data_IF_784466722547
#
_entry.id   IF_784466722547
#
_cell.length_a   1.000
_cell.length_b   1.000
_cell.length_c   1.000
_cell.angle_alpha   90.00
_cell.angle_beta   90.00
_cell.angle_gamma   90.00
#
_symmetry.space_group_name_H-M   'P 1'
#
loop_
_entity.id
_entity.type
_entity.pdbx_description
1 polymer ?
#
# COMPACT_ATOMS: atom_id res chain seq x y z
N UNK A 1 20.03 36.60 1.86
CA UNK A 1 19.26 35.77 2.11
C UNK A 1 17.99 35.04 1.50
N UNK A 2 17.93 36.07 -0.04
CA UNK A 2 16.78 35.81 -0.72
C UNK A 2 17.53 34.10 -2.02
N UNK A 3 18.89 33.88 -2.24
CA UNK A 3 19.24 32.71 -2.89
C UNK A 3 19.39 31.82 -2.20
N UNK A 4 19.21 31.82 -0.86
CA UNK A 4 18.63 30.43 -0.18
C UNK A 4 17.21 30.10 0.13
N UNK A 5 16.47 30.83 -0.09
CA UNK A 5 14.97 30.70 0.17
C UNK A 5 14.79 29.66 -1.46
N UNK A 6 15.10 30.57 -2.33
CA UNK A 6 14.55 29.77 -3.65
C UNK A 6 15.12 28.40 -3.97
N UNK A 7 16.45 28.15 -3.79
CA UNK A 7 17.14 27.09 -3.58
C UNK A 7 16.39 26.00 -2.36
N UNK A 8 15.70 26.28 -1.57
CA UNK A 8 15.24 25.46 -0.63
C UNK A 8 13.89 24.82 -1.27
N UNK A 9 13.12 25.71 -2.24
CA UNK A 9 11.78 25.93 -2.89
C UNK A 9 12.01 24.54 -3.73
N UNK A 10 13.05 24.83 -4.75
CA UNK A 10 13.35 24.22 -6.47
C UNK A 10 13.87 22.87 -5.51
N UNK A 11 14.34 22.77 -4.60
CA UNK A 11 14.52 21.63 -3.88
C UNK A 11 13.28 20.40 -3.26
N UNK A 12 12.49 21.02 -2.49
CA UNK A 12 11.61 20.49 -1.88
C UNK A 12 10.07 20.20 -3.29
N UNK A 13 10.06 20.94 -4.04
CA UNK A 13 9.58 20.39 -5.76
C UNK A 13 10.03 19.21 -6.14
N UNK A 14 11.29 19.50 -6.44
CA UNK A 14 11.59 18.36 -7.35
C UNK A 14 11.39 17.12 -6.32
N UNK A 15 11.82 16.79 -4.69
CA UNK A 15 11.48 15.89 -4.24
C UNK A 15 10.02 15.50 -4.38
N UNK A 16 9.00 16.54 -4.38
CA UNK A 16 7.60 16.06 -4.25
C UNK A 16 7.21 15.23 -5.35
N UNK A 17 7.61 15.66 -6.56
CA UNK A 17 7.88 15.49 -8.13
C UNK A 17 7.86 14.13 -8.03
N UNK A 18 9.24 14.00 -7.51
CA UNK A 18 10.02 12.53 -7.12
C UNK A 18 9.20 11.36 -7.11
N UNK A 19 8.73 11.80 -5.47
CA UNK A 19 7.77 11.23 -4.56
C UNK A 19 6.47 10.20 -5.72
N UNK A 20 5.53 12.02 -6.33
CA UNK A 20 4.54 11.18 -6.92
C UNK A 20 4.72 10.50 -8.33
N UNK A 21 5.78 10.09 -8.71
CA UNK A 21 6.21 9.55 -9.73
C UNK A 21 6.44 8.32 -9.84
N UNK A 22 6.95 8.00 -8.01
CA UNK A 22 7.24 7.02 -7.91
C UNK A 22 5.94 6.13 -7.28
N UNK A 23 4.89 6.86 -6.58
CA UNK A 23 3.83 6.20 -6.41
C UNK A 23 2.85 5.89 -7.58
N UNK A 24 2.42 6.68 -8.57
CA UNK A 24 2.04 6.32 -9.89
C UNK A 24 2.45 5.01 -10.69
N UNK A 25 3.65 4.90 -10.69
CA UNK A 25 4.17 3.12 -10.86
C UNK A 25 3.56 2.11 -9.52
N UNK A 26 3.86 2.63 -8.69
CA UNK A 26 3.32 1.59 -7.62
C UNK A 26 1.86 1.39 -7.75
N UNK A 27 0.56 2.74 -7.75
CA UNK A 27 -0.80 2.45 -7.49
C UNK A 27 -0.71 1.50 -9.31
N UNK A 28 -0.55 2.16 -10.29
CA UNK A 28 -0.99 1.57 -11.46
C UNK A 28 -0.72 -0.16 -11.52
N UNK A 29 0.43 -0.37 -10.73
CA UNK A 29 0.61 -1.89 -10.80
C UNK A 29 -0.47 -2.31 -9.61
N UNK A 30 -0.90 -1.40 -8.44
CA UNK A 30 -1.88 -2.51 -8.00
C UNK A 30 -3.37 -2.39 -8.41
N UNK A 31 -3.47 -1.25 -9.34
CA UNK A 31 -4.91 -1.05 -10.47
C UNK A 31 -5.15 -2.17 -11.19
N UNK A 32 -4.03 -2.93 -11.42
CA UNK A 32 -4.24 -4.14 -12.68
C UNK A 32 -4.96 -5.12 -11.64
N UNK A 33 -4.84 -5.41 -10.22
CA UNK A 33 -5.65 -6.70 -9.46
C UNK A 33 -6.65 -5.73 -9.01
N UNK A 34 -7.01 -4.95 -9.13
CA UNK A 34 -9.02 -4.16 -8.72
C UNK A 34 -9.27 -3.73 -10.00
N UNK A 35 -8.47 -3.54 -10.89
CA UNK A 35 -9.84 -3.32 -11.69
C UNK A 35 -10.38 -1.59 -12.05
N UNK A 36 -11.04 -1.19 -12.92
CA UNK A 36 -11.23 -0.04 -12.72
C UNK A 36 -12.96 0.64 -12.64
N UNK A 37 -13.54 -0.52 -12.79
CA UNK A 37 -14.82 -1.14 -12.27
C UNK A 37 -15.50 -0.55 -11.74
N UNK A 38 -17.21 -0.11 -11.68
CA UNK A 38 -17.62 -0.25 -10.05
C UNK A 38 -18.47 -1.17 -9.72
N UNK A 39 -18.45 -1.58 -8.62
CA UNK A 39 -18.25 -2.74 -7.72
C UNK A 39 -19.39 -3.08 -7.23
N UNK A 40 -20.40 -3.10 -7.12
CA UNK A 40 -21.86 -3.11 -5.91
C UNK A 40 -22.59 -4.12 -5.53
N UNK A 41 -22.27 -4.94 -4.76
CA UNK A 41 -22.82 -6.40 -3.80
C UNK A 41 -23.42 -6.66 -2.78
N UNK A 42 -23.78 -6.95 -1.51
CA UNK A 42 -24.11 -7.28 -0.02
C UNK A 42 -22.98 -7.06 0.39
N UNK A 43 -21.96 -7.16 0.03
CA UNK A 43 -20.34 -7.30 0.79
C UNK A 43 -19.52 -5.62 0.27
N UNK A 44 -19.75 -5.46 -0.44
CA UNK A 44 -18.78 -4.56 -1.01
C UNK A 44 -19.61 -3.16 -2.18
N UNK A 45 -18.99 -2.00 -2.03
CA UNK A 45 -19.08 -1.03 -2.26
C UNK A 45 -17.50 -0.07 -2.91
N UNK A 46 -17.10 -0.70 -4.59
CA UNK A 46 -16.29 -0.17 -4.30
C UNK A 46 -15.77 0.21 -6.13
N UNK A 47 -14.55 1.17 -6.44
CA UNK A 47 -14.38 1.26 -7.63
C UNK A 47 -13.22 1.78 -7.54
N UNK A 48 -11.88 1.61 -8.38
CA UNK A 48 -10.78 1.73 -8.65
C UNK A 48 -9.98 0.88 -7.51
N UNK A 49 -10.81 -0.21 -6.49
CA UNK A 49 -10.62 -0.63 -4.67
C UNK A 49 -10.61 0.60 -3.76
N UNK A 50 -11.39 0.90 -4.48
CA UNK A 50 -11.32 2.50 -3.20
C UNK A 50 -13.19 2.39 -2.97
N UNK A 51 -13.32 1.61 -1.22
CA UNK A 51 -14.36 1.57 -1.11
C UNK A 51 -14.97 2.81 -0.84
N UNK A 52 -16.06 2.38 0.42
CA UNK A 52 -16.96 3.41 1.00
C UNK A 52 -16.63 4.02 2.19
N UNK A 53 -15.36 3.10 2.54
CA UNK A 53 -15.18 3.87 3.79
C UNK A 53 -14.01 5.33 3.66
N UNK A 54 -13.19 5.21 2.45
CA UNK A 54 -12.60 6.45 2.30
C UNK A 54 -13.34 7.47 1.17
N UNK A 55 -14.43 6.85 0.55
CA UNK A 55 -15.15 7.87 -0.33
C UNK A 55 -17.10 7.49 -0.22
N UNK A 56 -17.28 8.49 0.20
CA UNK A 56 -18.76 8.96 -0.03
C UNK A 56 -19.21 8.18 -1.33
N UNK A 57 -18.96 9.09 -2.16
CA UNK A 57 -19.68 8.57 -3.40
C UNK A 57 -18.69 8.12 -4.66
N UNK A 58 -18.43 6.57 -4.18
CA UNK A 58 -18.40 5.64 -4.73
C UNK A 58 -18.40 5.97 -6.43
N UNK A 59 -19.46 5.74 -6.74
CA UNK A 59 -19.99 5.50 -8.08
C UNK A 59 -19.50 5.97 -8.66
N UNK A 60 -19.56 7.54 -8.33
CA UNK A 60 -18.96 8.52 -9.45
C UNK A 60 -17.32 9.00 -9.19
N UNK A 61 -16.68 8.43 -8.86
CA UNK A 61 -15.74 8.47 -8.02
C UNK A 61 -14.35 8.59 -9.62
N UNK A 62 -13.60 9.28 -10.22
CA UNK A 62 -12.87 9.38 -11.19
C UNK A 62 -11.22 8.92 -10.65
N UNK A 63 -11.07 8.18 -11.88
CA UNK A 63 -9.56 8.06 -11.52
C UNK A 63 -8.72 8.43 -10.87
N UNK A 64 -8.39 9.88 -11.38
CA UNK A 64 -7.70 10.69 -10.72
C UNK A 64 -8.01 11.15 -8.88
N UNK A 65 -9.18 11.10 -8.76
CA UNK A 65 -9.99 11.42 -7.21
C UNK A 65 -9.59 10.03 -6.78
N UNK A 66 -9.31 8.65 -7.30
CA UNK A 66 -9.05 7.42 -6.34
C UNK A 66 -7.31 7.73 -6.51
N UNK A 67 -6.80 8.01 -7.32
CA UNK A 67 -5.30 7.89 -7.01
C UNK A 67 -5.10 9.43 -5.71
N UNK A 68 -5.80 10.38 -5.77
CA UNK A 68 -5.67 11.26 -4.92
C UNK A 68 -6.02 10.73 -3.33
N UNK A 69 -7.18 10.11 -3.50
CA UNK A 69 -6.95 9.00 -2.10
C UNK A 69 -6.30 7.96 -1.61
N UNK A 70 -6.09 7.11 -2.96
CA UNK A 70 -4.85 5.93 -2.30
C UNK A 70 -3.72 7.03 -2.13
N UNK A 71 -3.22 7.95 -2.42
CA UNK A 71 -1.94 8.92 -2.36
C UNK A 71 -2.22 9.46 -1.07
N UNK A 72 -3.19 10.15 -0.78
CA UNK A 72 -2.88 10.76 0.82
C UNK A 72 -3.83 9.91 1.87
N UNK A 73 -4.31 8.90 1.38
CA UNK A 73 -5.09 8.06 2.60
C UNK A 73 -4.73 7.18 3.11
N UNK A 74 -3.65 6.84 2.17
CA UNK A 74 -3.16 5.33 2.36
C UNK A 74 -1.50 5.19 2.68
N UNK A 75 -1.15 5.83 1.30
CA UNK A 75 0.24 5.84 1.29
C UNK A 75 1.15 6.73 1.91
N UNK A 76 0.47 7.81 1.97
CA UNK A 76 1.34 8.97 2.63
C UNK A 76 1.11 8.93 4.03
N UNK A 77 -0.79 8.44 4.52
CA UNK A 77 -1.12 8.35 5.51
C UNK A 77 -0.29 6.88 7.20
N UNK A 78 0.16 6.53 5.86
CA UNK A 78 0.95 5.33 6.28
C UNK A 78 2.19 5.10 6.46
N UNK A 79 2.65 6.14 6.29
CA UNK A 79 4.30 6.81 5.93
C UNK A 79 5.13 5.39 4.82
N UNK A 80 4.07 4.88 3.69
CA UNK A 80 4.67 3.70 3.41
C UNK A 80 5.70 4.57 2.41
N UNK A 81 5.70 5.85 2.21
CA UNK A 81 6.82 6.57 1.25
C UNK A 81 7.53 6.68 2.03
N UNK A 82 8.45 5.87 3.32
CA UNK A 82 9.24 6.07 3.91
C UNK A 82 10.29 4.80 3.65
N UNK A 83 9.07 4.05 3.75
CA UNK A 83 9.96 2.66 2.82
C UNK A 83 10.78 2.81 2.08
N UNK A 84 12.50 2.23 2.06
CA UNK A 84 13.42 2.95 0.69
C UNK A 84 13.61 2.10 -0.55
N UNK A 85 12.71 0.60 0.05
CA UNK A 85 13.37 -0.66 -1.06
C UNK A 85 11.99 -0.37 -1.65
N UNK A 86 12.30 -0.45 -3.06
CA UNK A 86 11.22 -0.34 -3.97
C UNK A 86 9.94 -1.30 -4.00
N UNK A 87 10.47 -2.62 -4.40
CA UNK A 87 9.51 -3.59 -4.26
C UNK A 87 8.69 -3.80 -2.66
N UNK A 88 9.79 -3.67 -1.74
CA UNK A 88 9.30 -3.69 -0.06
C UNK A 88 7.88 -2.91 0.01
N UNK A 89 8.11 -1.36 -0.50
CA UNK A 89 7.41 -0.85 -0.73
C UNK A 89 6.11 -0.59 -1.26
N UNK A 90 6.25 -1.17 -2.36
CA UNK A 90 5.11 -1.61 -3.35
C UNK A 90 4.46 -2.67 -2.89
N UNK A 91 4.89 -3.97 -2.38
CA UNK A 91 4.47 -4.59 -1.84
C UNK A 91 2.89 -4.77 -0.34
N UNK A 92 3.67 -3.75 0.45
CA UNK A 92 3.69 -3.62 1.78
C UNK A 92 2.13 -2.61 1.45
N UNK A 93 2.26 -1.46 0.23
CA UNK A 93 1.11 -0.69 -0.75
C UNK A 93 -0.06 -1.40 -0.87
N UNK A 94 0.51 -2.66 -1.88
CA UNK A 94 -0.75 -3.55 -2.39
C UNK A 94 -1.45 -4.28 -1.25
N UNK A 95 -0.61 -4.79 -0.21
CA UNK A 95 -1.17 -5.26 0.95
C UNK A 95 -2.41 -4.74 2.06
N UNK A 96 -1.71 -3.17 2.34
CA UNK A 96 -2.49 -2.38 2.95
C UNK A 96 -3.77 -1.75 2.41
N UNK A 97 -3.60 -1.68 0.77
CA UNK A 97 -4.72 -1.02 -0.02
C UNK A 97 -5.66 -2.30 -0.20
N UNK A 98 -5.36 -3.50 -0.04
CA UNK A 98 -6.29 -4.62 -0.68
C UNK A 98 -7.09 -5.20 0.94
N UNK A 99 -6.41 -4.17 2.01
CA UNK A 99 -6.79 -5.31 3.72
C UNK A 99 -7.13 -4.13 4.36
N UNK A 100 -7.48 -4.56 5.30
CA UNK A 100 -8.09 -3.51 6.47
C UNK A 100 -6.36 -3.28 7.17
N UNK A 101 -6.02 -1.54 6.68
CA UNK A 101 -4.24 -1.21 6.97
C UNK A 101 -4.18 -1.76 8.46
N UNK A 102 -4.82 -1.22 9.47
CA UNK A 102 -4.56 -1.89 10.91
C UNK A 102 -4.27 -3.19 10.46
N UNK A 103 -4.44 -4.43 10.19
CA UNK A 103 -4.18 -5.97 10.25
C UNK A 103 -3.25 -5.83 9.93
N UNK A 104 -3.26 -5.23 8.46
CA UNK A 104 -1.93 -5.93 7.55
C UNK A 104 -0.68 -5.00 8.60
N UNK A 105 -0.36 -4.09 9.08
CA UNK A 105 1.00 -3.57 9.90
C UNK A 105 1.03 -4.34 10.79
N UNK A 106 -0.13 -4.96 11.54
CA UNK A 106 0.30 -5.46 12.65
C UNK A 106 0.91 -6.96 12.45
N UNK A 107 0.29 -7.92 11.27
CA UNK A 107 0.81 -8.55 10.74
C UNK A 107 2.51 -8.60 10.16
N UNK A 108 2.96 -7.39 9.30
CA UNK A 108 4.43 -7.18 9.37
C UNK A 108 5.04 -6.85 10.40
N UNK A 109 4.02 -5.92 11.46
CA UNK A 109 5.21 -5.95 12.95
C UNK A 109 5.60 -6.86 13.72
N UNK A 110 4.80 -8.14 13.63
CA UNK A 110 4.72 -9.44 14.41
C UNK A 110 5.57 -10.18 13.53
N UNK A 111 6.34 -9.90 12.25
CA UNK A 111 7.06 -10.46 11.26
C UNK A 111 8.27 -10.03 11.50
N UNK A 112 8.72 -8.46 11.48
CA UNK A 112 10.20 -8.18 11.81
C UNK A 112 10.30 -7.88 13.14
N UNK A 113 9.30 -8.41 14.23
CA UNK A 113 9.78 -8.72 15.05
C UNK A 113 10.02 -7.17 16.36
N UNK A 114 8.57 -6.17 16.04
CA UNK A 114 8.85 -5.38 16.43
C UNK A 114 7.39 -5.04 17.20
N UNK A 115 7.00 -3.61 18.03
CA UNK A 115 5.83 -3.97 18.99
C UNK A 115 4.64 -3.60 17.78
N UNK A 116 3.61 -4.24 18.10
CA UNK A 116 2.48 -4.20 17.67
C UNK A 116 1.75 -3.21 18.04
N UNK A 117 1.55 -2.15 17.23
CA UNK A 117 0.99 -1.09 17.47
C UNK A 117 -0.62 -0.93 16.50
N UNK A 118 -0.06 -1.62 15.23
CA UNK A 118 -0.88 -1.66 14.04
C UNK A 118 -0.81 -0.29 13.40
N UNK A 119 0.19 0.72 13.58
CA UNK A 119 0.62 1.93 12.91
C UNK A 119 1.54 1.74 12.56
N UNK A 120 2.18 2.22 11.57
CA UNK A 120 3.41 2.54 10.43
C UNK A 120 3.89 3.42 10.65
N UNK A 121 4.57 3.30 12.52
CA UNK A 121 5.89 4.26 12.84
C UNK A 121 6.78 3.68 12.77
N UNK A 122 7.31 5.19 12.87
CA UNK A 122 9.34 4.96 12.82
C UNK A 122 9.99 3.91 12.67
N UNK A 123 9.72 3.32 14.37
CA UNK A 123 10.48 1.92 14.56
C UNK A 123 9.79 0.95 13.78
N UNK A 124 8.71 0.85 13.08
CA UNK A 124 8.47 -0.33 11.92
C UNK A 124 8.89 0.14 10.94
N UNK A 125 9.24 1.51 10.21
CA UNK A 125 9.54 1.56 8.98
C UNK A 125 11.21 1.36 9.26
N UNK A 126 11.97 2.08 10.17
CA UNK A 126 13.36 1.40 10.21
C UNK A 126 13.38 0.19 10.34
N UNK A 127 12.79 -0.63 11.06
CA UNK A 127 13.21 -2.22 11.07
C UNK A 127 13.10 -2.98 9.85
N UNK A 128 12.13 -2.29 8.75
CA UNK A 128 11.83 -2.28 7.35
C UNK A 128 12.79 -1.92 6.44
N UNK A 129 13.56 -1.05 6.66
CA UNK A 129 14.71 -0.54 6.56
C UNK A 129 15.99 -1.21 5.99
N UNK A 130 16.66 -1.26 7.66
CA UNK A 130 17.48 -2.35 8.45
C UNK A 130 17.63 -3.48 7.56
N UNK A 131 15.98 -4.25 7.58
CA UNK A 131 16.40 -5.59 7.00
C UNK A 131 17.62 -6.03 6.09
N UNK A 132 18.47 -7.18 6.53
CA UNK A 132 19.96 -7.20 5.68
C UNK A 132 19.42 -7.27 4.34
N UNK A 133 18.61 -8.40 4.31
CA UNK A 133 17.80 -9.52 2.99
C UNK A 133 16.89 -8.70 2.54
N UNK A 134 16.58 -8.20 1.83
CA UNK A 134 15.31 -7.90 0.90
C UNK A 134 14.65 -8.58 0.32
N UNK A 135 15.25 -9.75 -0.73
CA UNK A 135 14.34 -10.70 -1.09
C UNK A 135 13.89 -12.14 -0.37
N UNK A 136 14.69 -12.28 0.95
CA UNK A 136 13.87 -12.88 2.40
C UNK A 136 13.28 -11.84 3.13
N UNK A 137 13.16 -10.82 2.79
CA UNK A 137 12.13 -10.01 3.42
C UNK A 137 10.40 -10.47 3.00
N UNK A 138 10.67 -9.78 1.48
CA UNK A 138 9.66 -9.75 0.10
C UNK A 138 9.06 -11.35 0.06
N UNK A 139 10.21 -12.20 0.58
CA UNK A 139 9.40 -13.60 0.47
C UNK A 139 8.82 -14.13 1.95
N UNK A 140 8.99 -13.28 2.78
CA UNK A 140 8.11 -13.80 4.36
C UNK A 140 7.08 -12.77 4.01
N UNK A 141 7.20 -12.07 3.69
CA UNK A 141 5.91 -10.93 3.70
C UNK A 141 4.84 -11.50 2.90
N UNK A 142 5.06 -12.36 2.11
CA UNK A 142 4.58 -13.08 0.64
C UNK A 142 4.06 -14.27 1.61
N UNK A 143 4.64 -15.10 2.11
CA UNK A 143 4.04 -15.84 3.05
C UNK A 143 3.31 -15.40 4.39
N UNK A 144 3.60 -14.63 5.25
CA UNK A 144 2.38 -14.24 5.92
C UNK A 144 1.32 -13.74 5.34
N UNK A 145 1.00 -12.61 4.76
CA UNK A 145 -0.09 -11.96 3.43
C UNK A 145 -0.50 -13.61 3.18
N UNK A 146 -0.02 -15.00 2.33
CA UNK A 146 -1.40 -15.82 2.64
C UNK A 146 -1.20 -16.54 3.32
N UNK A 147 -0.89 -16.99 4.70
CA UNK A 147 -1.33 -17.53 5.49
C UNK A 147 -2.41 -16.82 6.19
N UNK A 148 -2.64 -15.59 6.34
CA UNK A 148 -3.69 -14.94 7.05
C UNK A 148 -4.38 -14.91 5.94
N UNK A 149 -4.74 -14.69 4.48
CA UNK A 149 -6.01 -15.23 3.59
C UNK A 149 -6.17 -16.57 3.81
N UNK A 150 -5.26 -17.80 3.90
CA UNK A 150 -6.10 -19.17 4.30
C UNK A 150 -6.95 -18.83 5.44
N UNK A 151 -6.76 -18.23 6.37
CA UNK A 151 -7.64 -18.08 7.70
C UNK A 151 -8.89 -18.08 7.06
N UNK A 152 -9.04 -17.14 6.22
CA UNK A 152 -10.71 -16.11 5.69
C UNK A 152 -11.70 -17.19 5.66
N UNK A 153 -12.63 -17.04 5.79
CA UNK A 153 -13.89 -17.75 5.34
C UNK A 153 -14.01 -18.15 4.09
N UNK A 154 -14.01 -17.84 2.90
CA UNK A 154 -13.78 -17.17 1.66
C UNK A 154 -12.76 -17.87 1.16
N UNK A 155 -11.94 -18.55 1.26
CA UNK A 155 -10.39 -18.95 1.06
C UNK A 155 -10.69 -19.35 -0.56
N UNK A 156 -11.51 -20.68 -0.19
CA UNK A 156 -11.12 -22.04 -0.78
C UNK A 156 -12.05 -21.12 -2.34
N UNK A 157 -13.00 -20.47 -2.04
CA UNK A 157 -13.56 -19.54 -3.45
C UNK A 157 -12.18 -18.49 -4.66
N UNK A 158 -11.15 -17.79 -3.55
CA UNK A 158 -10.81 -16.82 -4.18
C UNK A 158 -9.20 -16.80 -4.14
N UNK A 159 -8.77 -18.11 -3.75
CA UNK A 159 -7.59 -19.02 -3.12
C UNK A 159 -6.34 -18.19 -5.02
N UNK A 160 -6.82 -18.94 -6.26
CA UNK A 160 -6.36 -19.02 -6.83
C UNK A 160 -6.00 -16.82 -7.21
N UNK A 161 -6.88 -16.23 -7.38
CA UNK A 161 -6.64 -14.62 -7.38
C UNK A 161 -5.78 -14.27 -6.95
N UNK A 162 -5.93 -14.67 -5.11
CA UNK A 162 -5.06 -14.21 -3.96
C UNK A 162 -3.92 -14.38 -4.78
N UNK A 163 -3.79 -15.98 -4.75
CA UNK A 163 -1.99 -16.69 -4.42
C UNK A 163 -1.27 -15.62 -5.81
N UNK A 164 -2.28 -15.39 -7.07
CA UNK A 164 -1.73 -14.75 -8.32
C UNK A 164 -1.13 -13.30 -8.26
N UNK A 165 -2.22 -12.77 -7.24
CA UNK A 165 -1.88 -10.80 -7.13
C UNK A 165 -0.41 -11.68 -6.33
N UNK A 166 -0.78 -12.47 -5.13
CA UNK A 166 0.88 -12.32 -4.52
C UNK A 166 2.19 -12.49 -4.76
N UNK A 167 1.53 -13.94 -5.65
CA UNK A 167 3.13 -13.98 -6.71
C UNK A 167 3.33 -12.58 -7.64
N UNK A 168 2.49 -11.57 -7.69
CA UNK A 168 2.61 -10.70 -9.07
C UNK A 168 2.88 -9.79 -8.82
N UNK A 169 2.64 -8.77 -7.34
CA UNK A 169 3.04 -7.97 -7.33
C UNK A 169 4.26 -7.23 -7.15
N UNK A 170 5.23 -8.02 -6.62
CA UNK A 170 6.55 -7.67 -6.78
C UNK A 170 7.36 -9.17 -7.64
#
# INVERSE_FOLDING_TARGET
>A
MLKKIVILFTFLSTISFSTEIMFQKIYSNTLRFEGKTYIKNNIEESKYGISKAYSKDVKNLTEKKAFDIAYNKIYKAHNIDKIENEKVRMFVFDWIYNSAPRGAIKRIQKLIDVKITGNMNIETITAINDFSDTDLLIHLLKETRLNYLKTLKHYEKYKNGWQYRIANVV
#
